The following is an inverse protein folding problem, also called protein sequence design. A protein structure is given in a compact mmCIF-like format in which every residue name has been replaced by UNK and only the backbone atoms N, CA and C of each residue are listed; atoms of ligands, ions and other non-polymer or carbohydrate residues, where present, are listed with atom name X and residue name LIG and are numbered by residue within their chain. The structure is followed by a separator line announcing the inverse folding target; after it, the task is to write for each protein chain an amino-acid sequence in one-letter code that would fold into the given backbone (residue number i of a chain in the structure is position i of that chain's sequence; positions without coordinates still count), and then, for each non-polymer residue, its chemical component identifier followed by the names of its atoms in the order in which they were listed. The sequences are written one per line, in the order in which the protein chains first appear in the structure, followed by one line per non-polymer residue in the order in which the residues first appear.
data_IF_923102410886
#
_entry.id   IF_923102410886
#
_cell.length_a   1.000
_cell.length_b   1.000
_cell.length_c   1.000
_cell.angle_alpha   90.00
_cell.angle_beta   90.00
_cell.angle_gamma   90.00
#
_symmetry.space_group_name_H-M   'P 1'
#
loop_
_entity.id
_entity.type
_entity.pdbx_description
1 polymer ?
#
# COMPACT_ATOMS: atom_id res chain seq x y z
N UNK A 1 0.53 18.06 -0.45
CA UNK A 1 -0.50 16.62 -0.65
C UNK A 1 -1.50 16.62 -0.96
N UNK A 2 -1.79 16.34 -2.38
CA UNK A 2 -3.37 16.40 -2.89
C UNK A 2 -4.44 15.44 -1.89
N UNK A 3 -5.15 15.45 -1.27
CA UNK A 3 -6.23 14.71 -0.87
C UNK A 3 -6.90 14.98 -1.93
N UNK A 4 -7.68 13.56 -2.74
CA UNK A 4 -8.77 13.56 -3.11
C UNK A 4 -9.44 13.82 -2.65
N UNK A 5 -10.87 14.69 -2.37
CA UNK A 5 -11.59 14.93 -1.66
C UNK A 5 -12.54 13.53 -2.80
N UNK A 6 -12.52 12.75 -1.56
CA UNK A 6 -13.58 11.16 -1.73
C UNK A 6 -14.92 12.01 -0.91
N UNK A 7 -15.67 11.12 -1.08
CA UNK A 7 -17.28 11.25 -0.69
C UNK A 7 -17.17 10.12 0.26
N UNK A 8 -18.26 10.32 1.48
CA UNK A 8 -18.38 9.15 2.83
C UNK A 8 -18.50 7.68 2.04
N UNK A 9 -19.43 7.80 0.65
CA UNK A 9 -19.97 6.37 0.42
C UNK A 9 -18.31 5.92 -0.36
N UNK A 10 -17.75 6.29 -1.09
CA UNK A 10 -16.22 6.07 -1.45
C UNK A 10 -15.23 5.69 -0.54
N UNK A 11 -15.36 6.54 0.33
CA UNK A 11 -14.42 5.91 1.58
C UNK A 11 -14.66 5.30 2.29
N UNK A 12 -16.13 4.86 2.31
CA UNK A 12 -16.51 3.09 2.81
C UNK A 12 -16.35 1.87 2.12
N UNK A 13 -16.52 2.18 0.74
CA UNK A 13 -15.85 1.32 -0.25
C UNK A 13 -14.77 0.66 -0.15
N UNK A 14 -13.28 1.62 0.08
CA UNK A 14 -12.65 2.31 0.37
C UNK A 14 -12.13 0.67 1.72
N UNK A 15 -12.66 1.54 2.95
CA UNK A 15 -12.51 0.59 4.11
C UNK A 15 -12.79 -0.95 3.91
N UNK A 16 -13.87 -1.08 3.11
CA UNK A 16 -14.03 -2.13 2.88
C UNK A 16 -13.33 -3.34 2.08
N UNK A 17 -12.64 -2.24 1.08
CA UNK A 17 -11.74 -3.57 -0.08
C UNK A 17 -10.22 -3.48 0.61
N UNK A 18 -9.96 -2.62 1.42
CA UNK A 18 -8.82 -2.59 2.01
C UNK A 18 -9.40 -3.59 3.39
N UNK A 19 -10.12 -3.80 4.02
CA UNK A 19 -10.28 -4.82 5.08
C UNK A 19 -10.03 -3.42 6.39
N UNK A 20 -10.30 -2.69 6.71
CA UNK A 20 -9.75 -2.05 7.37
C UNK A 20 -10.84 -0.87 8.21
N UNK A 21 -10.58 -0.17 9.75
CA UNK A 21 -11.61 0.89 9.95
C UNK A 21 -11.26 2.06 9.31
N UNK A 22 -12.48 3.04 8.64
CA UNK A 22 -12.53 4.39 7.87
C UNK A 22 -11.10 5.11 8.49
N UNK A 23 -10.90 5.40 9.81
CA UNK A 23 -10.01 5.86 10.75
C UNK A 23 -8.45 5.17 10.44
N UNK A 24 -8.53 4.59 10.10
CA UNK A 24 -7.10 3.92 9.60
C UNK A 24 -6.67 4.22 8.15
N UNK A 25 -7.29 4.94 7.63
CA UNK A 25 -6.93 5.52 6.04
C UNK A 25 -6.28 7.11 6.53
N UNK A 26 -4.97 6.68 6.15
CA UNK A 26 -4.10 8.25 5.78
C UNK A 26 -4.51 9.08 4.79
N UNK A 27 -4.18 8.56 3.46
CA UNK A 27 -4.38 9.74 2.43
C UNK A 27 -5.03 8.72 1.59
N UNK A 28 -6.21 9.35 -0.04
CA UNK A 28 -6.29 8.52 -1.09
C UNK A 28 -5.88 9.26 -2.28
N UNK A 29 -5.06 9.05 -3.00
CA UNK A 29 -5.03 9.37 -4.61
C UNK A 29 -5.33 9.04 -5.40
N UNK A 30 -5.02 9.08 -6.64
CA UNK A 30 -5.74 8.50 -7.86
C UNK A 30 -4.41 7.84 -8.55
N UNK A 31 -4.51 6.86 -8.88
CA UNK A 31 -3.82 6.13 -9.81
C UNK A 31 -3.30 6.93 -10.51
N UNK A 32 -1.89 6.98 -11.40
CA UNK A 32 -1.05 7.36 -12.40
C UNK A 32 -1.44 6.48 -13.83
N UNK A 33 -1.47 6.81 -14.78
CA UNK A 33 -1.82 6.06 -16.07
C UNK A 33 -0.73 4.38 -16.37
N UNK A 34 0.64 5.05 -15.56
CA UNK A 34 1.30 3.42 -15.36
C UNK A 34 0.72 3.04 -14.41
N UNK A 35 0.55 3.70 -12.94
CA UNK A 35 0.15 2.57 -11.88
C UNK A 35 -0.66 1.41 -12.09
N UNK A 36 -2.00 1.98 -12.89
CA UNK A 36 -3.26 1.47 -13.58
C UNK A 36 -3.19 0.63 -14.53
N UNK A 37 -2.00 0.81 -15.42
CA UNK A 37 -1.76 -0.41 -16.40
C UNK A 37 -0.62 -1.00 -15.85
N UNK A 38 -0.01 -1.00 -14.97
CA UNK A 38 0.83 -2.13 -14.33
C UNK A 38 -0.20 -3.57 -13.56
N UNK A 39 -1.42 -2.96 -13.03
CA UNK A 39 -2.01 -3.29 -12.14
C UNK A 39 -2.72 -4.05 -13.30
N UNK A 40 -3.47 -3.46 -14.24
CA UNK A 40 -4.53 -4.20 -14.71
C UNK A 40 -3.45 -5.78 -15.81
N UNK A 41 -1.70 -5.69 -16.04
CA UNK A 41 -1.69 -6.63 -16.45
C UNK A 41 -1.10 -7.35 -14.93
N UNK A 42 -0.60 -7.10 -14.07
CA UNK A 42 -0.51 -8.24 -12.69
C UNK A 42 -1.42 -8.68 -12.33
N UNK A 43 -2.81 -8.17 -12.84
CA UNK A 43 -4.20 -8.79 -12.47
C UNK A 43 -4.32 -10.20 -13.70
N UNK A 44 -3.67 -10.16 -14.83
CA UNK A 44 -4.01 -10.83 -15.97
C UNK A 44 -3.21 -11.61 -15.60
N UNK A 45 -1.65 -11.59 -15.03
CA UNK A 45 -0.32 -11.99 -14.87
C UNK A 45 0.31 -12.35 -13.57
N UNK A 46 -0.19 -12.95 -12.20
CA UNK A 46 0.07 -12.59 -10.89
C UNK A 46 1.64 -12.52 -10.38
N UNK A 47 2.86 -13.07 -11.69
CA UNK A 47 3.99 -13.15 -11.43
C UNK A 47 4.91 -11.67 -11.84
N UNK A 48 4.17 -10.88 -12.70
CA UNK A 48 4.59 -9.99 -13.51
C UNK A 48 4.92 -8.82 -12.13
N UNK A 49 5.89 -7.79 -12.18
CA UNK A 49 5.97 -7.15 -11.65
C UNK A 49 6.07 -7.55 -10.19
N UNK A 50 6.28 -8.50 -10.15
CA UNK A 50 6.89 -8.93 -8.34
C UNK A 50 8.61 -8.92 -8.69
N UNK A 51 8.99 -7.70 -7.40
CA UNK A 51 10.50 -7.83 -7.57
C UNK A 51 10.81 -8.77 -5.94
N UNK A 52 12.16 -9.81 -6.08
CA UNK A 52 12.42 -10.69 -4.68
C UNK A 52 13.80 -10.23 -4.79
N UNK A 53 14.00 -9.92 -3.73
CA UNK A 53 15.81 -9.71 -3.57
C UNK A 53 16.01 -10.63 -2.32
N UNK A 54 17.35 -11.76 -2.01
CA UNK A 54 17.35 -12.31 -1.12
C UNK A 54 18.65 -11.94 -0.55
N UNK A 55 19.24 -11.27 0.43
CA UNK A 55 20.58 -10.90 1.01
C UNK A 55 20.41 -11.75 2.27
N UNK A 56 21.94 -12.15 2.22
CA UNK A 56 22.78 -12.92 3.20
C UNK A 56 22.48 -11.95 3.93
N UNK A 57 22.94 -12.02 5.70
CA UNK A 57 23.11 -11.16 6.27
C UNK A 57 24.41 -12.25 7.52
N UNK A 58 25.40 -11.27 8.17
CA UNK A 58 26.34 -11.85 8.92
C UNK A 58 25.94 -12.29 10.20
N UNK A 59 26.61 -13.50 10.87
CA UNK A 59 25.81 -13.93 11.86
C UNK A 59 26.08 -13.26 12.68
N UNK A 60 26.38 -11.86 13.05
CA UNK A 60 26.49 -10.80 14.35
C UNK A 60 25.54 -9.67 14.18
N UNK A 61 24.41 -10.15 13.06
CA UNK A 61 23.71 -9.00 12.87
C UNK A 61 22.31 -9.17 13.81
N UNK A 62 21.90 -8.56 14.56
CA UNK A 62 20.78 -8.76 15.33
C UNK A 62 19.90 -8.98 14.24
N UNK A 63 18.98 -9.91 14.13
CA UNK A 63 17.60 -9.95 13.77
C UNK A 63 15.98 -8.85 14.15
N UNK A 64 16.22 -9.13 15.61
CA UNK A 64 15.17 -8.33 15.95
C UNK A 64 15.10 -6.87 15.81
N UNK A 65 16.65 -6.41 16.04
CA UNK A 65 16.92 -4.98 15.91
C UNK A 65 16.63 -5.14 14.16
N UNK A 66 17.24 -5.64 13.05
CA UNK A 66 16.79 -5.52 11.65
C UNK A 66 15.23 -5.22 11.42
N UNK A 67 14.15 -6.24 12.00
CA UNK A 67 13.63 -6.31 11.99
C UNK A 67 12.46 -5.21 12.16
N UNK A 68 12.71 -4.58 13.39
CA UNK A 68 12.31 -3.26 13.97
C UNK A 68 12.56 -2.20 13.28
N UNK A 69 13.84 -2.18 12.67
CA UNK A 69 14.12 -1.08 11.76
C UNK A 69 13.12 -1.24 10.55
N UNK A 70 13.23 -2.03 9.96
CA UNK A 70 12.49 -2.57 9.11
C UNK A 70 10.76 -2.02 8.94
N UNK A 71 10.28 -2.13 10.60
CA UNK A 71 9.07 -2.08 10.67
C UNK A 71 9.22 -0.13 10.86
N UNK A 72 9.93 0.24 11.75
CA UNK A 72 10.38 1.76 11.42
C UNK A 72 10.35 2.45 9.47
N UNK A 73 10.87 1.72 9.02
CA UNK A 73 11.03 1.94 7.49
C UNK A 73 9.50 1.89 6.94
N UNK A 74 8.85 1.37 7.08
CA UNK A 74 7.51 0.69 6.49
C UNK A 74 6.78 2.58 7.28
N UNK A 75 6.77 2.06 7.92
CA UNK A 75 6.16 3.43 9.00
C UNK A 75 6.40 4.37 8.62
N UNK A 76 7.51 5.02 8.06
CA UNK A 76 8.29 6.43 7.70
C UNK A 76 8.01 6.42 6.02
N UNK A 77 7.44 5.49 5.63
CA UNK A 77 7.44 5.57 3.43
C UNK A 77 5.92 5.45 3.82
N UNK A 78 5.02 6.08 2.97
CA UNK A 78 3.87 5.86 2.70
C UNK A 78 3.75 5.19 1.65
N UNK A 79 4.57 4.94 0.60
CA UNK A 79 4.23 4.34 -0.57
C UNK A 79 4.41 2.45 0.22
N UNK A 80 5.59 2.02 1.20
CA UNK A 80 5.36 1.27 1.90
C UNK A 80 4.45 0.57 2.50
N UNK A 81 3.08 1.52 2.57
CA UNK A 81 1.54 1.30 3.30
C UNK A 81 0.44 1.45 2.42
N UNK A 82 0.90 1.52 1.04
CA UNK A 82 -0.41 1.73 0.15
C UNK A 82 -0.57 0.51 -0.47
N UNK A 83 -2.04 0.50 -0.52
CA UNK A 83 -3.00 -0.12 -1.14
C UNK A 83 -3.66 0.60 -2.09
N UNK A 84 -3.70 -0.42 -3.48
CA UNK A 84 -4.54 -0.11 -4.79
C UNK A 84 -5.99 -0.39 -4.23
N UNK A 85 -7.04 -0.42 -4.49
CA UNK A 85 -8.78 -0.31 -4.74
C UNK A 85 -9.08 -0.36 -5.86
N UNK A 86 -9.62 -0.94 -6.22
CA UNK A 86 -10.80 -0.87 -7.27
C UNK A 86 -12.33 -0.57 -6.90
N UNK A 87 -12.49 0.89 -7.10
CA UNK A 87 -13.83 1.40 -6.46
C UNK A 87 -14.43 1.23 -7.20
N UNK A 88 -16.26 1.52 -7.54
CA UNK A 88 -16.86 1.20 -8.31
C UNK A 88 -17.49 2.46 -9.37
N UNK A 89 -16.76 3.62 -8.71
CA UNK A 89 -17.40 5.17 -8.54
C UNK A 89 -15.80 5.98 -9.61
N UNK A 90 -14.93 5.65 -9.16
CA UNK A 90 -13.25 5.91 -9.73
C UNK A 90 -12.61 5.28 -10.19
N UNK A 91 -12.56 4.37 -10.55
CA UNK A 91 -11.94 2.91 -10.45
C UNK A 91 -10.32 2.55 -9.25
N UNK A 92 -9.48 2.60 -9.98
CA UNK A 92 -8.21 2.38 -9.19
C UNK A 92 -7.69 3.39 -8.01
N UNK A 93 -7.75 3.46 -6.96
CA UNK A 93 -7.28 4.44 -5.94
C UNK A 93 -6.12 4.09 -5.48
N UNK A 94 -5.08 4.77 -5.33
CA UNK A 94 -3.86 4.29 -4.39
C UNK A 94 -4.50 4.85 -2.65
N UNK A 95 -4.47 3.76 -1.81
CA UNK A 95 -4.64 4.16 -0.84
C UNK A 95 -3.86 4.06 0.62
N UNK A 96 -3.20 5.13 1.49
CA UNK A 96 -2.49 4.90 2.25
C UNK A 96 -3.08 4.81 3.33
N UNK A 97 -2.27 3.66 4.04
CA UNK A 97 -2.94 3.59 5.48
C UNK A 97 -1.71 3.72 7.08
N UNK A 98 -2.49 4.28 7.98
CA UNK A 98 -1.76 4.55 9.19
C UNK A 98 -1.13 3.32 9.76
N UNK A 99 -1.26 2.21 9.27
CA UNK A 99 -0.52 0.80 9.82
C UNK A 99 0.79 1.31 10.45
N UNK A 100 0.83 1.03 11.65
CA UNK A 100 2.36 0.82 12.30
C UNK A 100 2.86 -0.25 11.66
N UNK A 101 3.69 -1.00 11.62
CA UNK A 101 4.16 -2.13 11.62
C UNK A 101 5.46 -2.32 12.63
N UNK A 102 5.15 -3.16 13.25
CA UNK A 102 5.84 -3.51 14.51
C UNK A 102 6.84 -4.88 13.89
#
# INVERSE_FOLDING_TARGET
MFTARVDPETLEEIAEGCSVPVHAIEDVCECTALQTGTMTESMMHPNRYKHSAVFSVAPSVDLERLASALGELVSLNPILRTRIVDTSRRGLLQVVLRERHE
#
